data_IF_674680479864
#
_entry.id   IF_674680479864
#
_cell.length_a   1.000
_cell.length_b   1.000
_cell.length_c   1.000
_cell.angle_alpha   90.00
_cell.angle_beta   90.00
_cell.angle_gamma   90.00
#
_symmetry.space_group_name_H-M   'P 1'
#
loop_
_entity.id
_entity.type
_entity.pdbx_description
1 polymer ?
#
# COMPACT_ATOMS: atom_id res chain seq x y z
N UNK A 1 13.27 -14.47 -9.01
CA UNK A 1 11.96 -14.12 -9.18
C UNK A 1 12.13 -12.95 -9.14
N UNK A 2 11.85 -11.56 -9.98
CA UNK A 2 11.23 -10.29 -9.36
C UNK A 2 10.09 -10.20 -9.57
N UNK A 3 9.88 -8.86 -8.32
CA UNK A 3 8.46 -8.28 -8.05
C UNK A 3 8.27 -7.46 -8.75
N UNK A 4 7.06 -7.03 -9.65
CA UNK A 4 6.96 -5.76 -10.68
C UNK A 4 5.42 -5.28 -9.75
N UNK A 5 5.74 -4.18 -10.53
CA UNK A 5 4.51 -3.02 -9.68
C UNK A 5 3.00 -3.89 -9.86
N UNK A 6 3.03 -4.32 -11.00
CA UNK A 6 1.83 -5.08 -11.29
C UNK A 6 1.38 -5.84 -10.73
N UNK A 7 2.24 -6.85 -9.96
CA UNK A 7 2.16 -7.97 -9.18
C UNK A 7 1.79 -7.35 -8.30
N UNK A 8 2.37 -5.81 -7.28
CA UNK A 8 1.78 -5.14 -5.93
C UNK A 8 0.46 -4.76 -6.40
N UNK A 9 0.17 -3.87 -7.75
CA UNK A 9 -1.23 -4.26 -8.20
C UNK A 9 -2.58 -4.88 -7.75
N UNK A 10 -1.86 -6.23 -8.19
CA UNK A 10 -3.12 -7.11 -8.92
C UNK A 10 -3.03 -7.90 -6.98
N UNK A 11 -2.75 -7.52 -6.04
CA UNK A 11 -2.64 -8.01 -5.00
C UNK A 11 -3.89 -7.06 -4.20
N UNK A 12 -4.22 -5.99 -4.91
CA UNK A 12 -5.06 -4.91 -4.48
C UNK A 12 -4.85 -4.38 -3.01
N UNK A 13 -3.19 -4.28 -2.65
CA UNK A 13 -2.49 -3.97 -1.10
C UNK A 13 -2.60 -2.53 -1.90
N UNK A 14 -2.36 -1.68 -2.87
CA UNK A 14 -2.34 -0.70 -2.85
C UNK A 14 -3.66 0.11 -2.97
N UNK A 15 -4.83 -0.37 -3.13
CA UNK A 15 -6.16 0.14 -2.96
C UNK A 15 -6.78 0.14 -1.78
N UNK A 16 -6.45 -0.52 -0.93
CA UNK A 16 -6.61 -0.79 0.59
C UNK A 16 -5.72 0.62 1.26
N UNK A 17 -3.90 0.43 0.76
CA UNK A 17 -3.58 1.97 1.30
C UNK A 17 -4.23 2.92 0.91
N UNK A 18 -4.67 3.63 -0.23
CA UNK A 18 -5.57 4.61 -0.75
C UNK A 18 -6.44 4.87 0.10
N UNK A 19 -6.95 3.67 0.75
CA UNK A 19 -8.46 4.05 1.53
C UNK A 19 -7.85 4.50 2.88
N UNK A 20 -7.34 4.07 3.33
CA UNK A 20 -6.33 4.03 4.83
C UNK A 20 -5.55 4.84 5.27
N UNK A 21 -4.67 5.24 4.03
CA UNK A 21 -3.53 6.63 4.56
C UNK A 21 -3.93 7.43 3.14
N UNK A 22 -4.78 9.03 4.12
CA UNK A 22 -4.46 10.05 3.33
C UNK A 22 -3.73 10.39 2.58
N UNK A 23 -1.87 10.22 2.84
CA UNK A 23 -1.08 10.34 2.33
C UNK A 23 -0.98 9.78 1.04
N UNK A 24 -1.47 8.58 0.81
CA UNK A 24 -1.49 7.50 -0.50
C UNK A 24 -2.58 7.42 -1.23
N UNK A 25 -3.92 8.40 -0.94
CA UNK A 25 -5.07 8.70 -1.48
C UNK A 25 -4.65 9.55 -2.81
N UNK A 26 -4.01 10.91 -3.28
CA UNK A 26 -3.52 11.00 -4.26
C UNK A 26 -2.97 10.05 -5.70
N UNK A 27 -3.28 9.75 -6.79
CA UNK A 27 -2.26 9.03 -7.53
C UNK A 27 -1.24 9.11 -7.67
N UNK A 28 -0.33 10.24 -7.33
CA UNK A 28 0.91 10.18 -7.93
C UNK A 28 1.65 9.84 -6.80
N UNK A 29 1.28 9.87 -5.78
CA UNK A 29 1.81 9.62 -4.27
C UNK A 29 1.86 8.01 -4.31
N UNK A 30 0.45 7.98 -4.34
CA UNK A 30 0.38 5.61 -4.47
C UNK A 30 0.68 5.43 -5.47
N UNK A 31 1.32 6.08 -6.65
CA UNK A 31 2.58 5.25 -7.66
C UNK A 31 4.02 5.65 -6.93
N UNK A 32 4.54 6.43 -6.28
CA UNK A 32 5.62 6.64 -5.88
C UNK A 32 5.94 5.55 -4.80
N UNK A 33 4.59 4.78 -3.80
CA UNK A 33 4.63 4.33 -2.52
C UNK A 33 4.92 2.80 -3.66
N UNK A 34 4.02 2.72 -4.73
CA UNK A 34 4.00 1.20 -4.79
C UNK A 34 5.49 1.15 -5.90
N UNK A 35 5.79 1.67 -6.53
CA UNK A 35 7.43 1.87 -7.18
C UNK A 35 8.70 1.24 -6.20
N UNK A 36 8.49 2.36 -4.91
CA UNK A 36 9.37 2.37 -4.00
C UNK A 36 9.47 0.84 -3.22
N UNK A 37 8.33 0.39 -2.69
CA UNK A 37 7.92 -0.64 -2.54
C UNK A 37 8.25 -1.74 -2.89
N UNK A 38 7.77 -1.95 -4.36
CA UNK A 38 8.45 -2.83 -5.28
C UNK A 38 10.06 -2.94 -5.17
N UNK A 39 10.70 -1.83 -5.75
CA UNK A 39 12.65 -1.63 -5.63
C UNK A 39 12.86 -2.02 -4.53
N UNK A 40 12.22 -1.81 -3.32
CA UNK A 40 12.78 -2.11 -1.77
C UNK A 40 12.51 -3.30 -1.57
N UNK A 41 11.83 -4.38 -2.14
CA UNK A 41 11.56 -5.65 -2.35
C UNK A 41 11.87 -6.28 -3.01
N UNK A 42 12.59 -5.91 -4.34
CA UNK A 42 13.42 -6.45 -5.47
C UNK A 42 15.28 -6.61 -4.79
N UNK A 43 15.25 -5.27 -3.57
CA UNK A 43 16.60 -6.01 -3.08
C UNK A 43 16.75 -6.78 -2.36
N UNK A 44 15.80 -7.37 -1.63
CA UNK A 44 16.02 -8.38 -0.94
C UNK A 44 16.47 -10.12 -1.32
N UNK A 45 17.14 -10.71 -0.31
CA UNK A 45 17.95 -11.93 -1.01
C UNK A 45 16.87 -13.10 -1.64
N UNK A 46 17.29 -13.75 -2.01
CA UNK A 46 16.23 -14.41 -3.52
C UNK A 46 14.83 -15.23 -2.61
N UNK A 47 14.87 -15.98 -1.51
CA UNK A 47 14.48 -16.55 -0.36
C UNK A 47 13.67 -16.06 0.12
N UNK A 48 13.61 -14.63 0.78
CA UNK A 48 12.67 -13.45 1.39
C UNK A 48 11.83 -13.12 0.08
N UNK A 49 11.94 -12.67 -1.63
CA UNK A 49 11.10 -12.40 -2.64
C UNK A 49 10.56 -13.48 -2.97
N UNK A 50 10.77 -14.61 -2.89
CA UNK A 50 9.73 -15.80 -3.06
C UNK A 50 8.68 -15.67 -2.21
N UNK A 51 8.90 -15.46 -1.28
CA UNK A 51 8.18 -15.35 0.37
C UNK A 51 6.88 -14.38 0.22
N UNK A 52 7.78 -13.64 -0.60
CA UNK A 52 7.05 -11.60 -0.72
C UNK A 52 5.99 -12.27 -1.50
N UNK A 53 6.08 -12.23 -2.43
CA UNK A 53 5.64 -12.91 -4.08
C UNK A 53 4.29 -13.39 -3.00
N UNK A 54 4.59 -14.80 -2.46
CA UNK A 54 3.42 -15.48 -2.34
C UNK A 54 2.76 -15.68 -1.26
N UNK A 55 2.75 -14.29 -0.62
CA UNK A 55 1.96 -13.89 0.25
C UNK A 55 1.38 -12.68 -0.43
N UNK A 56 2.00 -12.00 -1.69
CA UNK A 56 1.43 -10.94 -2.16
C UNK A 56 0.03 -11.38 -3.11
N UNK A 57 0.66 -12.32 -3.41
CA UNK A 57 -0.66 -13.82 -3.76
C UNK A 57 -1.35 -13.96 -3.12
N UNK A 58 -1.43 -14.72 -1.69
CA UNK A 58 -2.61 -15.00 -0.96
C UNK A 58 -3.09 -13.49 -0.41
N UNK A 59 -2.80 -12.29 -0.63
CA UNK A 59 -3.51 -11.13 0.07
C UNK A 59 -5.14 -11.28 -0.70
N UNK A 60 -5.01 -11.03 -1.95
CA UNK A 60 -6.96 -10.92 -2.35
C UNK A 60 -7.91 -12.19 -1.65
N UNK A 61 -7.39 -13.89 -1.38
CA UNK A 61 -7.86 -14.53 -0.51
C UNK A 61 -8.18 -14.59 0.74
N UNK A 62 -6.79 -14.02 1.17
CA UNK A 62 -6.92 -13.76 2.64
C UNK A 62 -8.07 -12.33 2.95
N UNK A 63 -8.22 -11.67 2.35
CA UNK A 63 -8.92 -10.30 2.60
C UNK A 63 -10.27 -11.05 2.11
N UNK A 64 -10.71 -11.77 1.41
CA UNK A 64 -12.35 -12.46 0.94
C UNK A 64 -12.76 -13.08 2.07
N UNK A 65 -11.46 -13.93 2.65
CA UNK A 65 -12.11 -14.56 3.79
C UNK A 65 -12.48 -13.67 5.09
N UNK A 66 -11.64 -12.41 5.03
CA UNK A 66 -12.49 -11.55 6.15
C UNK A 66 -13.47 -11.10 5.90
N UNK A 67 -13.48 -10.65 4.84
CA UNK A 67 -14.38 -9.13 4.05
C UNK A 67 -15.75 -9.84 3.49
N UNK A 68 -15.79 -11.33 2.59
CA UNK A 68 -16.42 -11.91 1.88
C UNK A 68 -16.41 -10.75 0.45
N UNK A 69 -15.72 -9.84 0.35
CA UNK A 69 -15.38 -8.64 -0.84
C UNK A 69 -13.87 -8.86 -1.42
N UNK A 70 -14.12 -8.38 -2.61
CA UNK A 70 -12.38 -7.96 -3.31
C UNK A 70 -11.98 -6.88 -2.69
N UNK A 71 -10.36 -7.04 -2.67
CA UNK A 71 -10.06 -5.96 -2.03
C UNK A 71 -9.98 -4.38 -2.82
N UNK A 72 -10.27 -5.09 -4.49
CA UNK A 72 -9.79 -3.73 -5.07
C UNK A 72 -11.59 -2.53 -5.41
N UNK A 73 -12.79 -3.76 -4.89
CA UNK A 73 -13.78 -3.30 -5.41
C UNK A 73 -14.36 -2.64 -3.37
N UNK A 74 -13.61 -2.87 -2.51
CA UNK A 74 -13.80 -2.70 -0.81
C UNK A 74 -14.42 -1.53 -0.53
N UNK A 75 -14.65 -1.61 0.77
CA UNK A 75 -14.95 0.18 0.77
C UNK A 75 -13.62 -0.16 2.10
N UNK A 76 -13.59 2.02 2.55
CA UNK A 76 -12.67 1.54 3.50
C UNK A 76 -12.73 0.77 4.88
N UNK A 77 -13.93 0.55 5.26
CA UNK A 77 -14.39 -0.04 6.92
C UNK A 77 -13.83 -1.52 6.55
N UNK A 78 -14.34 -2.42 5.11
CA UNK A 78 -13.50 -3.55 4.98
C UNK A 78 -12.36 -3.45 4.70
N UNK A 79 -11.96 -2.18 4.30
CA UNK A 79 -10.33 -2.50 4.23
C UNK A 79 -9.53 -2.59 5.46
N UNK A 80 -10.25 -1.48 6.57
CA UNK A 80 -10.18 -1.54 7.65
C UNK A 80 -10.06 -2.55 8.73
N UNK A 81 -11.11 -3.27 8.79
CA UNK A 81 -11.48 -4.50 9.07
C UNK A 81 -10.07 -5.31 8.70
N UNK A 82 -10.41 -5.76 7.36
CA UNK A 82 -9.13 -7.03 6.78
C UNK A 82 -7.60 -6.80 6.94
N UNK A 83 -7.16 -5.51 7.10
CA UNK A 83 -5.94 -5.14 7.41
C UNK A 83 -5.70 -5.32 8.99
N UNK A 84 -6.95 -5.07 10.30
CA UNK A 84 -6.96 -5.58 11.15
C UNK A 84 -6.46 -6.49 11.86
N UNK A 85 -7.53 -7.42 10.91
CA UNK A 85 -7.35 -8.71 11.04
C UNK A 85 -6.48 -9.50 10.66
N UNK A 86 -5.48 -9.69 9.60
CA UNK A 86 -4.47 -10.00 8.98
C UNK A 86 -3.39 -9.61 9.67
N UNK A 87 -3.01 -8.49 10.16
CA UNK A 87 -1.78 -7.78 11.31
C UNK A 87 -2.02 -8.63 12.19
N UNK A 88 -3.00 -9.40 12.95
CA UNK A 88 -2.60 -10.29 13.61
C UNK A 88 -2.30 -11.29 14.13
N UNK A 89 -2.17 -12.32 12.21
CA UNK A 89 -1.17 -12.94 11.87
C UNK A 89 0.22 -13.41 11.98
N UNK A 90 0.61 -14.21 12.40
CA UNK A 90 2.30 -14.32 13.01
C UNK A 90 2.98 -14.10 11.34
N UNK A 91 4.42 -13.85 11.53
CA UNK A 91 4.73 -13.37 10.16
C UNK A 91 4.33 -12.92 8.81
N UNK A 92 2.76 -12.95 8.77
CA UNK A 92 2.20 -12.38 7.44
C UNK A 92 2.01 -10.75 8.18
N UNK A 93 1.49 -10.53 9.36
CA UNK A 93 1.05 -9.27 9.87
C UNK A 93 2.43 -8.62 9.79
N UNK A 94 3.44 -8.85 9.75
CA UNK A 94 4.80 -7.94 9.66
C UNK A 94 5.43 -7.70 8.79
N UNK A 95 4.74 -8.63 7.48
CA UNK A 95 5.26 -8.16 6.18
C UNK A 95 4.06 -6.49 5.62
N UNK A 96 2.78 -7.25 6.39
CA UNK A 96 1.78 -5.89 5.94
C UNK A 96 2.11 -4.81 6.36
N UNK A 97 2.81 -4.48 7.82
CA UNK A 97 3.47 -3.38 8.63
C UNK A 97 4.56 -2.95 7.75
N UNK A 98 5.40 -3.81 7.54
CA UNK A 98 7.17 -3.36 6.58
C UNK A 98 6.24 -2.74 5.13
N UNK A 99 5.62 -3.66 4.81
CA UNK A 99 4.61 -3.02 3.31
C UNK A 99 4.21 -1.65 3.04
N UNK A 100 3.59 -1.84 4.72
CA UNK A 100 2.61 -0.60 4.36
C UNK A 100 3.96 1.05 4.82
N UNK A 101 4.77 0.61 5.69
CA UNK A 101 5.93 1.51 5.98
C UNK A 101 6.67 1.79 5.10
N UNK A 102 7.20 1.10 3.59
CA UNK A 102 7.83 1.79 2.49
C UNK A 102 6.91 2.41 1.64
N UNK A 103 5.54 1.39 1.49
CA UNK A 103 4.73 2.77 0.46
C UNK A 103 4.50 4.09 1.39
N UNK A 104 4.26 4.21 2.63
CA UNK A 104 4.23 5.49 3.22
C UNK A 104 5.46 6.52 3.32
N UNK A 105 6.78 5.89 3.14
CA UNK A 105 8.17 6.26 3.14
C UNK A 105 8.21 6.68 1.34
N UNK A 106 8.03 5.77 0.68
CA UNK A 106 7.73 6.43 -0.95
C UNK A 106 6.66 7.15 -1.46
N UNK A 107 6.02 7.06 -0.67
CA UNK A 107 5.30 8.80 -0.86
C UNK A 107 5.79 10.13 -0.50
N UNK A 108 6.39 9.85 0.64
CA UNK A 108 7.15 11.47 0.65
C UNK A 108 8.46 11.28 -0.41
N UNK A 109 8.58 10.67 -1.18
CA UNK A 109 10.06 11.09 -1.85
C UNK A 109 9.52 11.82 -3.02
N UNK A 110 8.52 12.22 -3.27
CA UNK A 110 8.07 13.14 -4.37
C UNK A 110 8.05 14.41 -3.74
N UNK A 111 8.49 14.93 -2.48
CA UNK A 111 8.61 16.31 -2.27
C UNK A 111 7.21 16.20 -1.44
N UNK A 112 7.44 17.49 -0.64
CA UNK A 112 6.36 17.84 -0.11
C UNK A 112 5.09 18.68 -0.87
N UNK A 113 4.18 18.72 -1.38
CA UNK A 113 3.30 19.73 -1.85
C UNK A 113 2.67 20.90 -1.16
N UNK A 114 3.76 21.41 -0.98
CA UNK A 114 3.50 23.33 0.14
C UNK A 114 2.36 23.38 -0.82
N UNK A 115 1.23 23.46 0.09
CA UNK A 115 -0.02 23.90 -0.25
C UNK A 115 0.68 25.64 -0.64
N UNK A 116 -0.42 25.98 -1.94
CA UNK A 116 -0.10 27.59 -2.30
C UNK A 116 -0.46 28.57 -1.39
N UNK A 117 0.42 29.28 -0.87
CA UNK A 117 0.18 30.45 -0.24
C UNK A 117 -1.42 30.99 -0.83
N UNK A 118 -2.76 30.93 -0.15
CA UNK A 118 -3.53 32.17 -0.07
C UNK A 118 -3.14 32.95 -0.57
N UNK A 119 -4.07 33.83 -1.80
CA UNK A 119 -3.79 34.56 -2.05
C UNK A 119 -4.17 35.95 -1.40
N UNK A 120 -3.15 36.60 -0.60
CA UNK A 120 -3.64 38.01 0.54
C UNK A 120 -4.98 38.53 -0.36
N UNK A 121 -6.38 38.55 -0.12
CA UNK A 121 -7.02 39.47 -0.20
C UNK A 121 -6.32 40.99 -0.47
N UNK A 122 -6.09 41.46 -1.17
CA UNK A 122 -6.00 42.99 -1.31
C UNK A 122 -7.19 43.49 -1.51
N UNK A 123 -7.57 44.25 0.13
CA UNK A 123 -8.79 44.78 0.25
C UNK A 123 -8.29 46.49 -0.39
N UNK A 124 -8.88 46.81 -1.26
CA UNK A 124 -8.70 48.19 -1.90
C UNK A 124 -10.05 49.31 -1.52
#
# INVERSE_FOLDING_TARGET
>A
MRLTDRALHDSGLPACWAHLYEALRPAPALHRAVRHTTESLNRMPAGYRWGTAAALRLFPSAFYAVTRRSPHTASAEDARRALARLRTWPGYGELLRATTALALYGALDGGVVRPAPRAREVVR
#
